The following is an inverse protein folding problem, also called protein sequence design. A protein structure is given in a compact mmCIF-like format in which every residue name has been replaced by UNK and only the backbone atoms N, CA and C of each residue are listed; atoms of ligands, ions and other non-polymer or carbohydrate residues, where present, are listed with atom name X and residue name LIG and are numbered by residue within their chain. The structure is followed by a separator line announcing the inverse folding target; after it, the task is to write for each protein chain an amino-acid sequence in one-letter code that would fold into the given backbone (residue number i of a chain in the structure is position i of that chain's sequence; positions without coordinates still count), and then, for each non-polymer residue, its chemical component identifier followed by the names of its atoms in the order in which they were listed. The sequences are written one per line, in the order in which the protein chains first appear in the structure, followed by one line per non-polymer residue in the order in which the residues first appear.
data_IF_595010488050
#
_entry.id   IF_595010488050
#
_cell.length_a   1.000
_cell.length_b   1.000
_cell.length_c   1.000
_cell.angle_alpha   90.00
_cell.angle_beta   90.00
_cell.angle_gamma   90.00
#
_symmetry.space_group_name_H-M   'P 1'
#
loop_
_entity.id
_entity.type
_entity.pdbx_description
1 polymer ?
#
# COMPACT_ATOMS: atom_id res chain seq x y z
N UNK A 1 -21.76 2.56 -17.17
CA UNK A 1 -22.01 3.53 -16.05
C UNK A 1 -21.36 3.16 -14.75
N UNK A 2 -20.85 4.11 -14.31
CA UNK A 2 -19.97 3.54 -12.51
C UNK A 2 -21.70 3.35 -12.01
N UNK A 3 -20.94 2.79 -10.85
CA UNK A 3 -21.78 2.06 -9.79
C UNK A 3 -21.66 2.99 -8.75
N UNK A 4 -22.58 4.15 -8.15
CA UNK A 4 -22.16 4.79 -6.96
C UNK A 4 -22.13 3.80 -5.38
N UNK A 5 -21.91 4.28 -4.77
CA UNK A 5 -22.00 3.97 -3.16
C UNK A 5 -23.78 2.99 -3.17
N UNK A 6 -24.64 4.56 -3.29
CA UNK A 6 -26.18 3.88 -3.42
C UNK A 6 -26.89 3.20 -4.08
N UNK A 7 -25.82 3.22 -5.63
CA UNK A 7 -26.45 1.88 -6.63
C UNK A 7 -26.05 0.98 -5.87
N UNK A 8 -24.84 0.60 -5.49
CA UNK A 8 -24.36 -0.80 -5.16
C UNK A 8 -25.31 -1.29 -3.97
N UNK A 9 -25.80 -0.59 -2.75
CA UNK A 9 -26.58 -0.91 -1.88
C UNK A 9 -28.02 -0.97 -2.67
N UNK A 10 -28.92 -0.31 -3.40
CA UNK A 10 -29.30 -0.94 -3.99
C UNK A 10 -29.74 -2.63 -4.65
N UNK A 11 -28.57 -2.53 -5.66
CA UNK A 11 -28.49 -3.60 -6.33
C UNK A 11 -28.03 -4.63 -5.28
N UNK A 12 -27.81 -4.66 -3.83
CA UNK A 12 -27.29 -5.76 -3.47
C UNK A 12 -28.46 -6.35 -2.46
N UNK A 13 -29.57 -5.15 -2.43
CA UNK A 13 -30.91 -5.37 -1.75
C UNK A 13 -31.80 -6.33 -2.49
N UNK A 14 -31.57 -5.87 -4.27
CA UNK A 14 -32.58 -6.88 -4.65
C UNK A 14 -32.02 -7.89 -5.07
N UNK A 15 -30.76 -8.23 -5.14
CA UNK A 15 -30.28 -9.54 -5.42
C UNK A 15 -30.54 -10.48 -4.14
N UNK A 16 -30.41 -9.90 -2.83
CA UNK A 16 -30.97 -10.46 -1.66
C UNK A 16 -32.28 -10.45 -1.40
N UNK A 17 -33.50 -9.84 -2.13
CA UNK A 17 -34.55 -10.12 -1.88
C UNK A 17 -35.02 -9.36 -0.22
N UNK A 18 -34.22 -8.26 0.38
CA UNK A 18 -34.37 -8.07 1.10
C UNK A 18 -34.65 -6.33 1.43
N UNK A 19 -35.18 -6.00 1.96
CA UNK A 19 -35.49 -4.12 2.32
C UNK A 19 -34.49 -3.52 3.43
N UNK A 20 -34.48 -2.55 3.67
CA UNK A 20 -33.80 -1.86 5.05
C UNK A 20 -33.66 -2.64 6.17
N UNK A 21 -35.10 -2.93 6.16
CA UNK A 21 -35.23 -3.79 7.53
C UNK A 21 -34.89 -4.92 8.44
N UNK A 22 -34.70 -5.61 6.81
CA UNK A 22 -33.35 -7.07 6.46
C UNK A 22 -32.04 -6.93 6.83
N UNK A 23 -31.81 -5.93 5.78
CA UNK A 23 -30.42 -5.96 5.22
C UNK A 23 -30.23 -3.98 5.58
N UNK A 24 -29.33 -3.54 7.03
CA UNK A 24 -29.24 -2.52 6.90
C UNK A 24 -27.89 -2.30 6.19
N UNK A 25 -27.52 -0.56 5.91
CA UNK A 25 -26.75 -0.28 5.42
C UNK A 25 -25.32 0.05 5.84
N UNK A 26 -25.28 -0.47 7.11
CA UNK A 26 -24.18 -0.38 8.18
C UNK A 26 -23.62 -1.87 7.98
N UNK A 27 -24.65 -2.47 7.61
CA UNK A 27 -24.35 -4.64 7.32
C UNK A 27 -23.76 -4.64 5.87
N UNK A 28 -24.40 -3.79 4.82
CA UNK A 28 -23.95 -3.41 3.44
C UNK A 28 -22.23 -3.00 3.46
N UNK A 29 -22.33 -2.03 4.23
CA UNK A 29 -20.98 -1.78 4.20
C UNK A 29 -19.82 -2.28 4.84
N UNK A 30 -19.98 -3.28 5.43
CA UNK A 30 -18.74 -4.12 6.40
C UNK A 30 -19.07 -5.34 5.33
N UNK A 31 -19.89 -5.67 4.46
CA UNK A 31 -19.69 -6.36 3.56
C UNK A 31 -19.01 -6.00 1.96
N UNK A 32 -19.17 -5.14 1.73
CA UNK A 32 -18.96 -4.34 0.87
C UNK A 32 -17.17 -4.11 1.12
N UNK A 33 -16.79 -3.47 2.33
CA UNK A 33 -15.34 -3.19 2.50
C UNK A 33 -14.43 -4.62 2.64
N UNK A 34 -15.31 -5.82 3.17
CA UNK A 34 -14.45 -6.98 3.05
C UNK A 34 -14.47 -7.51 2.06
N UNK A 35 -15.16 -7.44 1.03
CA UNK A 35 -15.26 -7.93 -0.96
C UNK A 35 -14.12 -6.85 -1.19
N UNK A 36 -14.03 -5.61 -1.01
CA UNK A 36 -12.75 -4.58 -1.52
C UNK A 36 -11.65 -4.77 -0.82
N UNK A 37 -11.34 -5.30 0.61
CA UNK A 37 -10.33 -6.22 1.04
C UNK A 37 -9.94 -6.97 0.51
N UNK A 38 -10.52 -8.14 0.04
CA UNK A 38 -9.96 -9.47 -0.40
C UNK A 38 -10.03 -9.04 -2.07
N UNK A 39 -10.22 -8.25 -2.74
CA UNK A 39 -10.09 -7.89 -4.08
C UNK A 39 -8.63 -7.78 -4.39
N UNK A 40 -8.18 -6.37 -3.48
CA UNK A 40 -7.10 -6.04 -3.18
C UNK A 40 -6.43 -6.58 -2.74
N UNK A 41 -6.27 -8.19 -1.99
CA UNK A 41 -4.99 -8.43 -1.43
C UNK A 41 -5.11 -9.39 -2.70
N UNK A 42 -5.94 -10.15 -3.58
CA UNK A 42 -5.72 -11.11 -4.67
C UNK A 42 -5.05 -10.23 -5.78
N UNK A 43 -5.86 -8.99 -6.03
CA UNK A 43 -5.42 -8.39 -7.51
C UNK A 43 -4.95 -7.51 -7.12
N UNK A 44 -3.45 -6.54 -8.26
CA UNK A 44 -2.93 -5.58 -7.93
C UNK A 44 -3.46 -4.85 -9.03
N UNK A 45 -4.52 -3.65 -9.03
CA UNK A 45 -4.57 -2.76 -9.77
C UNK A 45 -3.80 -1.88 -10.15
N UNK A 46 -3.37 -1.65 -11.89
CA UNK A 46 -1.92 -0.72 -12.07
C UNK A 46 -2.52 1.19 -11.70
N UNK A 47 -3.93 0.86 -11.66
CA UNK A 47 -4.65 2.74 -11.20
C UNK A 47 -4.15 3.07 -9.62
N UNK A 48 -4.08 1.84 -8.88
CA UNK A 48 -3.60 2.20 -7.33
C UNK A 48 -1.48 2.40 -7.25
N UNK A 49 -1.04 2.01 -8.49
CA UNK A 49 0.68 2.36 -8.37
C UNK A 49 0.67 3.78 -7.79
N UNK A 50 1.36 4.06 -7.23
CA UNK A 50 2.09 4.95 -6.15
C UNK A 50 3.57 5.31 -6.31
N UNK A 51 4.13 5.97 -6.40
CA UNK A 51 5.21 6.27 -6.27
C UNK A 51 5.64 7.40 -5.10
N UNK A 52 6.63 6.95 -4.07
CA UNK A 52 6.69 7.75 -2.96
C UNK A 52 8.30 8.13 -2.76
N UNK A 53 9.00 8.84 -1.83
CA UNK A 53 10.08 9.41 -1.65
C UNK A 53 10.54 9.22 -0.14
N UNK A 54 11.77 8.80 0.28
CA UNK A 54 11.75 8.74 1.54
C UNK A 54 13.55 9.30 1.42
N UNK A 55 14.01 10.03 2.78
CA UNK A 55 15.28 10.72 2.47
C UNK A 55 16.29 9.71 3.45
N UNK A 56 17.17 8.89 3.68
CA UNK A 56 18.16 8.96 4.29
C UNK A 56 19.09 9.97 5.54
N UNK A 57 19.03 9.63 6.28
CA UNK A 57 19.98 10.01 6.96
C UNK A 57 21.58 9.75 7.00
N UNK A 58 22.33 10.56 7.20
CA UNK A 58 23.47 9.79 7.60
C UNK A 58 23.95 9.27 8.98
N UNK A 59 23.93 8.11 9.07
CA UNK A 59 24.19 7.30 9.80
C UNK A 59 23.27 6.93 10.96
N UNK A 60 22.29 6.83 10.42
CA UNK A 60 21.01 6.13 10.32
C UNK A 60 20.37 4.82 9.89
N UNK A 61 19.91 3.80 9.87
CA UNK A 61 20.17 3.16 9.17
C UNK A 61 18.69 2.41 8.61
N UNK A 62 17.64 3.56 9.12
CA UNK A 62 16.37 3.40 8.93
C UNK A 62 15.62 4.42 8.35
N UNK A 63 14.83 3.96 7.41
CA UNK A 63 14.08 5.08 6.78
C UNK A 63 12.40 4.98 7.21
N UNK A 64 11.33 6.12 6.94
CA UNK A 64 9.86 5.24 7.18
C UNK A 64 9.12 5.18 6.08
N UNK A 65 7.98 4.14 6.30
CA UNK A 65 7.68 3.68 5.29
C UNK A 65 6.11 4.41 5.02
N UNK A 66 6.00 4.24 3.83
CA UNK A 66 4.34 5.35 3.50
C UNK A 66 3.50 4.22 3.77
N UNK A 67 2.36 5.16 4.29
CA UNK A 67 1.02 5.22 4.33
C UNK A 67 0.32 4.08 3.35
N UNK A 68 -0.22 3.25 3.72
CA UNK A 68 -1.51 2.63 3.02
C UNK A 68 -0.65 1.56 2.03
N UNK A 69 0.89 1.24 2.35
CA UNK A 69 1.57 0.67 1.40
C UNK A 69 1.19 -1.09 1.86
N UNK A 70 0.83 -1.26 0.45
CA UNK A 70 0.41 -2.91 0.14
C UNK A 70 1.52 -3.80 -0.53
N UNK A 71 2.06 -3.92 -1.52
CA UNK A 71 2.69 -4.62 -2.51
C UNK A 71 3.60 -3.53 -3.12
N UNK A 72 4.98 -3.87 -2.57
CA UNK A 72 6.31 -3.28 -3.03
C UNK A 72 6.59 -3.80 -4.84
N UNK A 73 6.91 -2.70 -5.67
CA UNK A 73 7.31 -3.09 -6.69
C UNK A 73 8.65 -3.12 -6.67
N UNK A 74 8.99 -1.64 -6.58
CA UNK A 74 10.64 -1.52 -6.25
C UNK A 74 11.01 -0.93 -5.00
N UNK A 75 12.44 -0.60 -5.20
CA UNK A 75 13.06 0.81 -4.19
C UNK A 75 14.25 0.71 -4.79
N UNK A 76 14.31 1.57 -4.83
CA UNK A 76 15.87 3.07 -5.72
C UNK A 76 16.03 3.67 -4.77
N UNK A 77 17.25 3.85 -4.66
CA UNK A 77 18.38 4.79 -4.30
C UNK A 77 18.57 5.78 -5.41
N UNK A 78 18.59 6.99 -5.34
CA UNK A 78 19.08 7.83 -6.05
C UNK A 78 20.28 8.85 -5.26
N UNK A 79 21.54 8.96 -5.80
CA UNK A 79 22.32 9.72 -5.35
C UNK A 79 22.28 11.24 -5.49
N UNK A 80 23.38 11.61 -4.84
CA UNK A 80 23.16 13.59 -5.24
C UNK A 80 23.65 13.79 -6.75
N UNK A 81 24.28 12.90 -7.49
CA UNK A 81 24.50 12.99 -9.11
C UNK A 81 23.46 12.74 -10.00
N UNK A 82 22.06 12.09 -9.13
CA UNK A 82 21.22 11.61 -10.03
C UNK A 82 21.09 10.12 -10.68
N UNK A 83 22.34 9.30 -10.33
CA UNK A 83 22.51 8.04 -10.60
C UNK A 83 21.91 6.87 -9.86
N UNK A 84 21.00 5.94 -10.52
CA UNK A 84 19.94 5.35 -9.31
C UNK A 84 20.61 4.10 -9.32
N UNK A 85 20.55 3.63 -8.27
CA UNK A 85 20.09 1.79 -8.26
C UNK A 85 18.84 1.19 -7.56
N UNK A 86 19.25 0.12 -8.26
CA UNK A 86 17.86 -0.80 -7.05
C UNK A 86 18.51 -1.29 -5.68
N UNK A 87 18.16 -0.95 -4.64
CA UNK A 87 17.90 -1.62 -3.54
C UNK A 87 17.29 -3.23 -3.52
N UNK A 88 18.21 -4.24 -2.95
CA UNK A 88 17.21 -5.51 -2.76
C UNK A 88 16.79 -5.81 -1.47
N UNK A 89 15.79 -6.07 -1.93
CA UNK A 89 14.88 -6.77 -0.67
C UNK A 89 15.94 -7.97 0.00
N UNK A 90 16.23 -8.18 1.21
CA UNK A 90 16.68 -9.08 1.92
C UNK A 90 15.97 -9.30 3.93
N UNK A 91 16.37 -10.41 4.19
CA UNK A 91 15.31 -10.67 5.72
C UNK A 91 16.22 -9.78 6.54
N UNK A 92 15.06 -9.51 7.26
CA UNK A 92 15.34 -8.41 8.81
C UNK A 92 16.80 -9.07 9.43
N UNK A 93 16.59 -10.31 9.38
CA UNK A 93 17.30 -10.92 10.31
C UNK A 93 19.42 -10.91 10.30
N UNK A 94 19.03 -10.95 8.94
CA UNK A 94 20.57 -10.52 8.10
C UNK A 94 21.05 -9.74 7.88
N UNK A 95 20.33 -8.57 7.91
CA UNK A 95 20.28 -7.29 7.94
C UNK A 95 20.70 -6.53 9.41
N UNK A 96 20.36 -6.98 10.21
CA UNK A 96 20.60 -6.83 11.71
C UNK A 96 22.20 -7.51 12.02
N UNK A 97 22.59 -8.68 11.70
CA UNK A 97 23.91 -9.11 11.79
C UNK A 97 24.73 -8.43 10.62
N UNK A 98 24.42 -7.28 9.65
CA UNK A 98 25.35 -6.61 8.88
C UNK A 98 25.72 -5.95 9.35
N UNK A 99 24.89 -5.13 10.08
CA UNK A 99 25.25 -3.58 11.10
C UNK A 99 26.34 -3.90 12.20
N UNK A 100 27.31 -4.34 12.01
CA UNK A 100 28.04 -4.41 13.24
C UNK A 100 28.26 -2.99 13.83
N UNK A 101 28.38 -2.35 13.61
CA UNK A 101 28.73 -1.12 14.52
C UNK A 101 28.10 0.51 13.92
N UNK A 102 26.40 0.67 14.07
CA UNK A 102 26.15 1.75 13.52
C UNK A 102 26.66 2.91 13.83
N UNK A 103 27.61 3.41 14.84
CA UNK A 103 28.36 4.55 15.28
C UNK A 103 29.39 4.67 14.88
N UNK A 104 29.95 3.75 14.08
CA UNK A 104 30.97 3.48 13.06
C UNK A 104 31.35 4.39 11.85
N UNK A 105 31.71 5.54 11.72
CA UNK A 105 31.61 6.21 9.99
C UNK A 105 32.52 5.38 9.23
N UNK A 106 33.40 4.69 9.56
CA UNK A 106 34.24 4.00 8.57
C UNK A 106 33.49 3.36 7.69
N UNK A 107 32.24 2.41 8.25
CA UNK A 107 31.78 1.32 8.25
C UNK A 107 30.71 1.87 7.47
N UNK A 108 30.14 3.12 7.34
CA UNK A 108 28.70 3.67 6.53
C UNK A 108 28.99 4.00 5.17
N UNK A 109 28.15 3.77 4.41
CA UNK A 109 28.52 3.14 2.70
C UNK A 109 27.13 3.63 2.21
N UNK A 110 27.09 3.59 0.68
CA UNK A 110 25.91 3.66 -0.24
C UNK A 110 25.34 2.27 0.34
N UNK A 111 23.81 2.27 0.70
CA UNK A 111 22.84 1.53 1.26
C UNK A 111 22.05 0.76 -0.53
N UNK A 112 22.47 -0.72 -0.28
CA UNK A 112 21.87 -1.75 -1.43
C UNK A 112 21.59 -2.30 -0.84
N UNK A 113 20.76 -2.30 0.36
CA UNK A 113 19.79 -3.67 0.96
C UNK A 113 18.89 -3.01 1.95
N UNK A 114 17.89 -3.65 1.80
CA UNK A 114 16.63 -2.89 2.81
C UNK A 114 15.89 -4.22 3.06
N UNK A 115 15.20 -3.89 4.29
CA UNK A 115 14.49 -5.07 5.14
C UNK A 115 13.18 -4.33 5.75
N UNK A 116 11.74 -4.73 5.64
CA UNK A 116 11.13 -4.45 6.81
C UNK A 116 11.63 -4.54 8.33
N UNK A 117 11.40 -3.69 8.96
CA UNK A 117 11.64 -3.52 10.56
C UNK A 117 10.26 -3.82 10.97
N UNK A 118 9.26 -3.03 10.91
CA UNK A 118 8.28 -2.73 10.74
C UNK A 118 6.93 -2.15 10.26
N UNK A 119 6.19 -1.77 10.21
CA UNK A 119 4.99 -1.19 9.62
C UNK A 119 5.04 -0.07 9.44
N UNK A 120 6.21 0.68 10.27
CA UNK A 120 5.99 2.19 9.48
C UNK A 120 7.83 2.64 9.29
N UNK A 121 8.86 1.65 9.10
CA UNK A 121 10.13 1.76 9.42
C UNK A 121 10.65 0.20 8.27
N UNK A 122 11.47 0.88 7.95
CA UNK A 122 12.59 -0.18 6.91
C UNK A 122 13.88 0.20 7.56
N UNK A 123 14.70 -0.82 7.32
CA UNK A 123 16.21 -1.26 7.24
C UNK A 123 16.72 -0.58 6.26
N UNK A 124 18.04 -0.08 5.72
CA UNK A 124 18.95 0.40 4.72
C UNK A 124 20.07 -0.06 5.19
N UNK A 125 20.95 -0.98 4.05
CA UNK A 125 21.92 -1.45 4.60
C UNK A 125 23.16 -1.02 3.39
N UNK A 126 24.16 -1.14 3.90
CA UNK A 126 24.91 -0.39 4.81
C UNK A 126 24.36 0.50 5.42
N UNK A 127 25.10 1.48 6.60
CA UNK A 127 24.30 2.75 7.11
C UNK A 127 24.69 3.86 6.39
N UNK A 128 24.19 4.82 6.51
CA UNK A 128 24.25 5.75 5.00
C UNK A 128 25.19 6.15 5.38
N UNK A 129 26.14 6.75 4.64
CA UNK A 129 27.23 7.84 4.60
C UNK A 129 27.22 9.33 4.72
N UNK A 130 26.06 9.74 3.34
CA UNK A 130 25.27 10.88 3.39
C UNK A 130 23.94 10.93 3.40
N UNK A 131 22.77 12.03 2.56
CA UNK A 131 21.73 11.69 2.27
C UNK A 131 21.06 10.78 0.86
N UNK A 132 20.80 10.69 1.17
CA UNK A 132 20.41 9.91 -0.47
C UNK A 132 18.91 9.75 -0.40
N UNK A 133 17.68 9.79 -2.12
CA UNK A 133 16.47 9.82 -1.67
C UNK A 133 16.23 8.30 -2.17
N UNK A 134 15.44 7.50 -1.59
CA UNK A 134 14.76 6.49 -1.60
C UNK A 134 13.70 6.39 -1.97
N UNK A 135 13.57 6.36 -3.57
CA UNK A 135 12.01 5.57 -4.47
C UNK A 135 11.90 4.69 -4.55
N UNK A 136 10.31 4.92 -4.19
CA UNK A 136 9.72 3.75 -3.66
C UNK A 136 8.41 3.84 -4.56
N UNK A 137 8.19 2.36 -5.66
CA UNK A 137 6.98 2.10 -5.93
C UNK A 137 6.63 1.08 -5.42
N UNK A 138 5.16 1.12 -5.27
CA UNK A 138 4.41 -0.01 -4.47
C UNK A 138 2.72 0.20 -4.70
N UNK A 139 1.83 -0.41 -4.76
CA UNK A 139 0.49 -0.18 -5.21
C UNK A 139 -0.46 0.18 -3.04
N UNK A 140 -0.90 1.13 -3.40
CA UNK A 140 -1.58 1.26 -2.28
C UNK A 140 -2.67 0.82 -1.83
N UNK A 141 -3.20 0.73 -0.78
CA UNK A 141 -4.71 0.86 -0.40
C UNK A 141 -5.25 1.94 -0.56
N UNK A 142 -6.45 1.38 -1.46
CA UNK A 142 -7.41 2.55 -2.14
C UNK A 142 -8.57 2.39 -0.79
N UNK A 143 -9.17 4.05 -1.17
CA UNK A 143 -10.39 4.37 -0.02
C UNK A 143 -11.36 3.12 -0.42
N UNK A 144 -12.17 3.34 0.80
CA UNK A 144 -13.34 2.42 0.35
C UNK A 144 -14.29 3.12 -0.59
N UNK A 145 -15.39 2.99 -0.82
CA UNK A 145 -16.33 2.86 -1.48
C UNK A 145 -17.47 4.08 -0.31
N UNK A 146 -17.62 2.55 0.84
CA UNK A 146 -18.32 3.05 1.78
C UNK A 146 -17.57 3.91 2.65
N UNK A 147 -16.29 4.83 2.44
CA UNK A 147 -15.71 5.97 2.98
C UNK A 147 -16.14 6.91 3.02
N UNK A 148 -16.66 7.59 1.58
CA UNK A 148 -17.25 8.48 1.07
C UNK A 148 -18.25 9.20 1.64
N UNK A 149 -17.97 10.64 1.96
CA UNK A 149 -18.92 11.54 2.83
C UNK A 149 -20.11 11.44 1.96
N UNK A 150 -20.71 11.15 0.33
CA UNK A 150 -21.71 11.22 -0.16
C UNK A 150 -21.79 9.95 -0.70
N UNK A 151 -22.95 9.33 -1.16
CA UNK A 151 -23.64 8.48 -1.30
C UNK A 151 -23.61 8.14 -2.87
N UNK A 152 -22.66 8.89 -3.44
CA UNK A 152 -22.32 9.44 -5.25
C UNK A 152 -21.05 8.85 -5.18
N UNK A 153 -20.28 8.28 -4.18
CA UNK A 153 -18.94 8.24 -4.45
C UNK A 153 -18.63 6.33 -4.87
N UNK A 154 -17.31 6.86 -6.04
CA UNK A 154 -17.41 5.85 -6.72
C UNK A 154 -15.93 5.61 -6.82
N UNK A 155 -15.54 4.09 -7.03
CA UNK A 155 -14.01 3.83 -6.95
C UNK A 155 -13.65 2.81 -8.34
N UNK A 156 -12.22 3.07 -8.07
CA UNK A 156 -12.12 2.16 -10.26
C UNK A 156 -12.58 0.86 -10.42
N UNK A 157 -12.72 0.09 -9.24
CA UNK A 157 -13.63 -1.16 -9.27
C UNK A 157 -14.81 -1.06 -9.28
N UNK A 158 -16.03 -0.24 -8.75
CA UNK A 158 -17.20 -0.04 -9.33
C UNK A 158 -17.59 0.81 -10.39
N UNK A 159 -16.33 1.56 -11.19
CA UNK A 159 -16.18 2.13 -12.61
C UNK A 159 -16.03 1.00 -13.47
N UNK A 160 -15.02 -0.10 -13.12
CA UNK A 160 -14.49 -0.21 -14.32
C UNK A 160 -14.70 -2.08 -13.69
N UNK A 161 -15.28 -2.64 -12.89
CA UNK A 161 -15.34 -3.79 -12.74
C UNK A 161 -16.55 -4.13 -11.68
N UNK A 162 -17.45 -3.29 -12.16
CA UNK A 162 -18.68 -3.15 -10.58
C UNK A 162 -19.50 -4.35 -10.36
N UNK A 163 -19.76 -5.48 -11.52
CA UNK A 163 -20.18 -7.13 -11.01
C UNK A 163 -18.98 -7.63 -10.32
N UNK A 164 -17.99 -7.61 -10.87
CA UNK A 164 -16.74 -8.39 -9.41
C UNK A 164 -17.30 -7.79 -7.89
N UNK A 165 -17.32 -6.53 -7.84
CA UNK A 165 -17.91 -5.86 -6.87
C UNK A 165 -19.30 -6.09 -6.35
N UNK A 166 -19.75 -6.15 -6.94
CA UNK A 166 -22.01 -7.04 -6.61
C UNK A 166 -21.68 -8.18 -6.49
N UNK A 167 -20.92 -9.10 -7.62
CA UNK A 167 -21.07 -10.09 -7.14
C UNK A 167 -20.18 -10.88 -5.80
N UNK A 168 -18.82 -10.25 -5.30
CA UNK A 168 -18.40 -10.32 -4.48
C UNK A 168 -18.74 -9.77 -2.76
N UNK A 169 -19.79 -9.26 -3.34
CA UNK A 169 -20.49 -8.39 -2.18
C UNK A 169 -22.02 -9.69 -1.69
N UNK A 170 -22.06 -10.45 -2.80
CA UNK A 170 -23.28 -11.48 -2.52
C UNK A 170 -22.60 -12.73 -1.75
N UNK A 171 -21.53 -13.07 -2.43
CA UNK A 171 -21.15 -14.58 -1.75
C UNK A 171 -20.30 -14.20 0.01
#
# INVERSE_FOLDING_TARGET
MAFTYSDLITQIRNYAELDSNGLSDSTISVIVQNTENRIYREINIDAYKVYASAVTVAGTSTISVPSGLRNIRYVQLVDSTGNVANLLEKDSAYLAEYIENPSSTSLRAEPKYWANFNATTWFVVPVPNTAYTINIAYYSQPTSITTGTSSTSTTYISTYAQDLLLYGSLV
#
